data_IF_963374650848
#
_entry.id   IF_963374650848
#
_cell.length_a   1.000
_cell.length_b   1.000
_cell.length_c   1.000
_cell.angle_alpha   90.00
_cell.angle_beta   90.00
_cell.angle_gamma   90.00
#
_symmetry.space_group_name_H-M   'P 1'
#
loop_
_entity.id
_entity.type
_entity.pdbx_description
1 polymer ?
#
# COMPACT_ATOMS: atom_id res chain seq x y z
N UNK A 1 16.07 -17.80 -8.52
CA UNK A 1 16.79 -17.08 -10.25
C UNK A 1 17.59 -17.65 -10.93
N UNK A 2 17.57 -19.23 -10.78
CA UNK A 2 17.61 -20.04 -11.80
C UNK A 2 16.54 -19.96 -13.13
N UNK A 3 15.35 -20.27 -12.59
CA UNK A 3 14.39 -20.79 -13.27
C UNK A 3 14.15 -19.26 -14.12
N UNK A 4 14.73 -18.46 -14.58
CA UNK A 4 13.89 -16.96 -15.05
C UNK A 4 14.89 -17.12 -16.41
N UNK A 5 16.44 -17.46 -15.96
CA UNK A 5 17.44 -17.33 -16.95
C UNK A 5 17.12 -18.85 -17.97
N UNK A 6 16.47 -20.00 -17.74
CA UNK A 6 16.22 -20.69 -18.34
C UNK A 6 15.36 -20.05 -19.53
N UNK A 7 14.08 -19.97 -19.26
CA UNK A 7 13.04 -19.21 -19.54
C UNK A 7 13.22 -18.32 -20.73
N UNK A 8 14.25 -17.35 -20.50
CA UNK A 8 14.89 -16.24 -21.50
C UNK A 8 15.26 -16.88 -22.62
N UNK A 9 16.42 -17.98 -22.00
CA UNK A 9 17.08 -18.72 -23.09
C UNK A 9 16.20 -19.32 -23.89
N UNK A 10 15.43 -19.98 -24.20
CA UNK A 10 14.76 -20.25 -24.28
C UNK A 10 13.84 -19.79 -26.10
N UNK A 11 13.51 -18.31 -25.83
CA UNK A 11 13.24 -17.76 -27.58
C UNK A 11 11.47 -18.10 -27.35
N UNK A 12 11.12 -18.97 -25.98
CA UNK A 12 9.64 -19.14 -26.52
C UNK A 12 8.76 -18.25 -25.14
N UNK A 13 9.25 -17.44 -24.70
CA UNK A 13 8.17 -15.77 -23.90
C UNK A 13 8.48 -15.09 -24.75
N UNK A 14 7.11 -15.24 -25.82
CA UNK A 14 6.49 -13.51 -26.52
C UNK A 14 6.53 -12.74 -25.26
N UNK A 15 7.24 -11.69 -26.36
CA UNK A 15 7.18 -10.34 -25.15
C UNK A 15 5.59 -10.17 -25.28
N UNK A 16 4.36 -10.65 -25.92
CA UNK A 16 3.22 -10.10 -25.73
C UNK A 16 3.35 -11.09 -24.04
N UNK A 17 3.72 -12.14 -23.85
CA UNK A 17 3.60 -12.54 -22.35
C UNK A 17 4.01 -12.19 -21.61
N UNK A 18 4.97 -11.20 -21.22
CA UNK A 18 5.42 -10.28 -20.80
C UNK A 18 4.78 -9.34 -20.48
N UNK A 19 4.02 -8.42 -21.28
CA UNK A 19 3.27 -7.28 -21.57
C UNK A 19 2.30 -8.02 -20.92
N UNK A 20 1.43 -9.29 -21.17
CA UNK A 20 0.17 -9.01 -20.51
C UNK A 20 0.37 -9.65 -18.83
N UNK A 21 1.45 -10.25 -18.32
CA UNK A 21 2.12 -10.14 -16.97
C UNK A 21 2.30 -8.57 -16.39
N UNK A 22 2.90 -7.47 -17.20
CA UNK A 22 2.57 -6.41 -16.73
C UNK A 22 1.28 -5.74 -16.48
N UNK A 23 0.73 -5.54 -17.60
CA UNK A 23 -0.24 -5.49 -17.37
C UNK A 23 -1.42 -5.68 -15.92
N UNK A 24 -1.31 -7.00 -15.51
CA UNK A 24 -1.79 -8.12 -14.98
C UNK A 24 -1.30 -7.50 -13.62
N UNK A 25 -0.17 -7.61 -13.61
CA UNK A 25 0.25 -6.84 -12.20
C UNK A 25 0.51 -5.08 -11.84
N UNK A 26 -0.10 -4.24 -12.81
CA UNK A 26 -0.68 -3.10 -12.69
C UNK A 26 -1.58 -3.31 -11.92
N UNK A 27 -3.01 -3.83 -12.91
CA UNK A 27 -4.74 -4.31 -12.59
C UNK A 27 -4.58 -4.57 -10.64
N UNK A 28 -3.72 -5.79 -10.52
CA UNK A 28 -4.12 -6.14 -9.30
C UNK A 28 -3.09 -5.14 -8.26
N UNK A 29 -1.92 -4.52 -8.39
CA UNK A 29 -1.79 -3.57 -7.96
C UNK A 29 -2.39 -2.27 -7.32
N UNK A 30 -3.36 -2.34 -8.80
CA UNK A 30 -4.29 -0.78 -8.22
C UNK A 30 -5.51 -1.35 -7.43
N UNK A 31 -6.39 -2.84 -7.73
CA UNK A 31 -7.30 -3.17 -6.92
C UNK A 31 -7.48 -3.48 -5.72
N UNK A 32 -5.49 -3.63 -5.51
CA UNK A 32 -4.87 -3.55 -3.96
C UNK A 32 -4.98 -2.79 -3.53
N UNK A 33 -4.77 -1.49 -4.09
CA UNK A 33 -4.10 -0.22 -3.42
C UNK A 33 -5.79 0.78 -2.47
N UNK A 34 -7.08 0.33 -3.78
CA UNK A 34 -8.32 1.02 -3.63
C UNK A 34 -8.79 -0.06 -3.09
N UNK A 35 -8.80 -1.32 -2.37
CA UNK A 35 -9.37 -2.21 -1.44
C UNK A 35 -8.77 -1.65 -0.12
N UNK A 36 -7.37 -1.30 0.20
CA UNK A 36 -6.75 -1.07 0.83
C UNK A 36 -7.32 0.20 1.58
N UNK A 37 -7.30 1.53 0.35
CA UNK A 37 -7.86 2.43 1.00
C UNK A 37 -9.00 2.40 1.73
N UNK A 38 -10.06 1.54 1.31
CA UNK A 38 -11.10 1.52 1.86
C UNK A 38 -11.29 1.05 3.23
N UNK A 39 -10.35 0.01 3.23
CA UNK A 39 -9.95 -0.47 4.73
C UNK A 39 -9.82 0.26 6.00
N UNK A 40 -8.83 1.02 5.03
CA UNK A 40 -7.86 2.04 6.28
C UNK A 40 -8.42 3.49 6.83
N UNK A 41 -9.92 3.65 6.10
CA UNK A 41 -10.76 5.02 5.75
C UNK A 41 -11.74 4.13 6.98
N UNK A 42 -12.61 2.87 6.82
CA UNK A 42 -13.31 2.27 7.53
C UNK A 42 -12.68 2.11 9.13
N UNK A 43 -11.21 1.43 9.09
CA UNK A 43 -10.69 1.38 10.03
C UNK A 43 -10.17 3.15 11.16
N UNK A 44 -9.95 3.92 10.51
CA UNK A 44 -10.09 5.23 10.83
C UNK A 44 -11.45 5.93 11.53
N UNK A 45 -12.55 5.63 10.57
CA UNK A 45 -13.70 6.25 11.62
C UNK A 45 -14.40 5.15 12.21
N UNK A 46 -13.83 3.77 12.38
CA UNK A 46 -14.16 3.06 13.64
C UNK A 46 -13.09 3.18 14.90
N UNK A 47 -12.23 3.96 14.77
CA UNK A 47 -10.71 4.37 15.96
C UNK A 47 -11.74 5.13 17.17
N UNK A 48 -11.28 4.89 18.01
CA UNK A 48 -11.73 5.12 19.34
C UNK A 48 -12.04 7.09 19.90
N UNK A 49 -11.32 7.69 18.78
CA UNK A 49 -11.42 9.13 18.61
C UNK A 49 -12.36 9.87 18.31
N UNK A 50 -13.06 8.95 17.10
CA UNK A 50 -14.46 9.59 16.51
C UNK A 50 -14.06 10.66 15.62
N UNK A 51 -13.00 10.52 14.55
CA UNK A 51 -12.10 11.42 13.52
C UNK A 51 -13.86 11.79 12.93
N UNK A 52 -13.79 13.09 12.36
CA UNK A 52 -15.16 13.45 11.25
C UNK A 52 -14.44 12.31 9.63
N UNK A 53 -15.62 12.21 8.98
CA UNK A 53 -15.14 11.93 7.43
C UNK A 53 -14.38 12.21 7.15
N UNK A 54 -13.96 13.87 7.07
CA UNK A 54 -13.32 14.81 6.32
C UNK A 54 -11.87 13.88 6.75
N UNK A 55 -11.69 14.61 7.97
CA UNK A 55 -10.40 14.30 8.66
C UNK A 55 -9.55 12.71 8.35
N UNK A 56 -10.66 11.90 8.27
CA UNK A 56 -10.15 9.96 7.91
C UNK A 56 -9.78 10.17 6.72
N UNK A 57 -10.98 10.62 5.24
CA UNK A 57 -10.47 11.05 4.25
C UNK A 57 -8.79 11.94 3.88
N UNK A 58 -8.50 12.56 4.08
CA UNK A 58 -7.80 13.26 4.47
C UNK A 58 -6.34 12.77 5.17
N UNK A 59 -6.64 12.23 6.03
CA UNK A 59 -5.55 11.14 6.69
C UNK A 59 -5.20 10.07 5.28
N UNK A 60 -6.34 9.09 5.00
CA UNK A 60 -6.14 8.03 4.02
C UNK A 60 -5.32 8.82 3.00
N UNK A 61 -6.03 10.02 2.20
CA UNK A 61 -5.36 10.41 1.20
C UNK A 61 -3.69 10.84 1.38
N UNK A 62 -3.27 11.49 2.39
CA UNK A 62 -1.70 11.64 2.50
C UNK A 62 -0.82 10.24 3.10
N UNK A 63 -1.47 9.39 3.55
CA UNK A 63 -0.52 8.11 3.97
C UNK A 63 -0.46 6.98 2.70
N UNK A 64 -1.43 7.76 1.42
CA UNK A 64 -1.44 6.88 0.50
C UNK A 64 -0.46 7.60 -0.56
N UNK A 65 -0.11 8.63 -0.45
CA UNK A 65 0.45 9.89 -1.28
C UNK A 65 2.00 9.49 -0.67
N UNK A 66 2.34 9.22 0.39
CA UNK A 66 3.52 9.28 1.58
C UNK A 66 4.37 7.52 1.67
N UNK A 67 3.08 6.85 1.61
CA UNK A 67 2.96 5.39 1.94
C UNK A 67 3.68 4.46 0.92
N UNK A 68 4.34 3.51 0.73
CA UNK A 68 3.40 2.90 -0.11
C UNK A 68 2.36 1.58 -0.08
N UNK A 69 1.42 0.78 -0.77
CA UNK A 69 0.49 -0.40 -0.38
C UNK A 69 0.86 -0.88 0.69
N UNK A 70 2.01 -1.51 0.67
CA UNK A 70 2.66 -2.50 1.38
C UNK A 70 2.44 -2.23 2.72
N UNK A 71 3.45 -0.63 2.64
CA UNK A 71 3.76 0.00 4.31
C UNK A 71 2.35 0.15 5.00
N UNK A 72 1.10 0.11 4.28
CA UNK A 72 -0.07 0.66 4.74
C UNK A 72 -0.82 -0.23 4.98
N UNK A 73 -0.72 -1.78 4.48
CA UNK A 73 -0.53 -2.73 4.78
C UNK A 73 -0.23 -3.69 5.81
N UNK A 74 0.73 -3.41 6.37
CA UNK A 74 1.60 -3.54 7.88
C UNK A 74 1.43 -2.14 8.70
N UNK A 75 0.84 -1.46 8.76
CA UNK A 75 -0.35 -0.29 9.39
C UNK A 75 -1.65 -1.40 9.88
N UNK A 76 -2.27 -1.93 8.73
CA UNK A 76 -3.20 -2.58 9.48
C UNK A 76 -3.25 -4.53 10.14
N UNK A 77 -1.18 -5.15 9.26
CA UNK A 77 -1.21 -6.29 10.24
C UNK A 77 0.35 -5.88 10.60
N UNK A 78 0.27 -5.55 12.30
CA UNK A 78 1.67 -5.13 12.66
C UNK A 78 2.32 -6.22 12.55
N UNK A 79 2.12 -7.84 12.60
CA UNK A 79 2.70 -8.83 12.13
C UNK A 79 3.62 -8.86 10.56
N UNK A 80 3.50 -8.18 10.45
CA UNK A 80 4.44 -7.70 8.60
C UNK A 80 5.39 -6.82 8.82
N UNK A 81 5.58 -6.12 9.75
CA UNK A 81 6.53 -4.92 9.85
C UNK A 81 7.86 -5.26 9.78
N UNK A 82 8.90 -5.51 9.13
CA UNK A 82 10.11 -6.06 9.00
C UNK A 82 11.20 -5.57 9.58
N UNK A 83 10.98 -4.29 10.13
CA UNK A 83 12.22 -3.65 10.76
C UNK A 83 11.41 -2.33 11.27
N UNK A 84 12.26 -1.96 12.37
CA UNK A 84 12.48 -0.66 13.24
C UNK A 84 11.66 0.52 12.50
N UNK A 85 13.03 0.74 11.62
CA UNK A 85 12.56 1.48 10.60
C UNK A 85 11.87 2.37 9.94
N UNK A 86 10.93 0.87 9.52
CA UNK A 86 9.89 0.99 8.59
C UNK A 86 8.82 1.40 9.72
N UNK A 87 8.63 0.68 10.87
CA UNK A 87 7.97 1.28 11.86
C UNK A 87 7.78 2.80 12.26
N UNK A 88 9.40 3.36 12.41
CA UNK A 88 9.22 5.17 12.84
C UNK A 88 9.00 5.32 11.21
N UNK A 89 8.99 5.05 9.97
CA UNK A 89 8.61 5.81 8.80
C UNK A 89 6.78 5.93 9.14
N UNK A 90 6.30 4.76 9.16
CA UNK A 90 5.03 4.83 9.28
C UNK A 90 4.55 5.57 10.48
N UNK A 91 4.70 5.34 12.02
CA UNK A 91 5.02 6.69 12.29
C UNK A 91 4.84 7.78 12.76
N UNK A 92 6.22 8.56 11.57
CA UNK A 92 6.06 9.71 11.57
C UNK A 92 5.20 10.05 10.29
N UNK A 93 4.65 9.18 9.59
CA UNK A 93 3.64 9.76 8.16
C UNK A 93 2.62 9.83 8.84
N UNK A 94 2.26 9.37 9.53
CA UNK A 94 0.82 8.88 10.62
C UNK A 94 0.53 10.23 11.04
N UNK A 95 1.70 10.71 11.93
CA UNK A 95 1.91 11.90 13.09
C UNK A 95 1.63 13.22 12.16
N UNK A 96 2.41 13.22 10.90
CA UNK A 96 2.30 14.04 10.47
C UNK A 96 1.17 14.24 9.21
N UNK A 97 0.33 13.85 9.07
CA UNK A 97 -0.79 13.84 8.43
C UNK A 97 -1.95 13.52 9.36
N UNK A 98 -2.20 13.15 10.64
CA UNK A 98 -2.84 13.88 11.79
C UNK A 98 -2.54 15.10 12.13
N UNK A 99 -1.46 15.72 12.09
CA UNK A 99 -1.48 17.41 12.04
C UNK A 99 -1.86 18.26 11.08
N UNK A 100 -1.49 17.74 9.84
CA UNK A 100 -1.90 18.22 8.35
C UNK A 100 -3.58 18.47 7.83
N UNK A 101 -4.48 16.97 8.86
CA UNK A 101 -5.58 16.80 9.05
C UNK A 101 -6.28 17.64 9.70
N UNK A 102 -6.06 17.80 10.47
CA UNK A 102 -6.58 18.64 12.09
C UNK A 102 -7.39 17.81 12.77
N UNK A 103 -6.59 16.70 12.99
CA UNK A 103 -6.76 15.90 14.36
C UNK A 103 -6.31 16.40 15.77
#
# INVERSE_FOLDING_TARGET
>A
MEFIKRLYRSGRLSRWLIFVAIVMFIVGYLSFRETTQEKFMRGCLEGSTQPTVEMCQCLTEYVFEHLEAMQVIAIMEPDRIRSQRELENIQRVMRDGTQQCGW
#
